data_IF_833360380472
#
_entry.id   IF_833360380472
#
_cell.length_a   1.000
_cell.length_b   1.000
_cell.length_c   1.000
_cell.angle_alpha   90.00
_cell.angle_beta   90.00
_cell.angle_gamma   90.00
#
_symmetry.space_group_name_H-M   'P 1'
#
loop_
_entity.id
_entity.type
_entity.pdbx_description
1 polymer ?
#
# COMPACT_ATOMS: atom_id res chain seq x y z
N UNK A 1 30.41 -87.12 -19.00
CA UNK A 1 29.22 -87.28 -18.19
C UNK A 1 29.84 -85.40 -17.90
N UNK A 2 30.21 -85.10 -17.42
CA UNK A 2 30.40 -83.55 -17.37
C UNK A 2 30.21 -82.61 -17.98
N UNK A 3 29.95 -82.59 -19.20
CA UNK A 3 28.76 -81.52 -20.14
C UNK A 3 27.02 -81.72 -19.94
N UNK A 4 26.73 -83.15 -19.58
CA UNK A 4 25.33 -83.24 -19.33
C UNK A 4 25.11 -82.68 -18.20
N UNK A 5 26.11 -82.97 -17.17
CA UNK A 5 25.58 -82.22 -16.10
C UNK A 5 25.54 -81.01 -15.71
N UNK A 6 26.15 -80.80 -16.24
CA UNK A 6 26.45 -78.82 -16.75
C UNK A 6 25.42 -78.53 -17.15
N UNK A 7 24.46 -79.11 -18.40
CA UNK A 7 23.54 -78.35 -18.73
C UNK A 7 22.16 -78.71 -18.56
N UNK A 8 22.31 -79.94 -17.28
CA UNK A 8 21.16 -80.22 -16.35
C UNK A 8 21.10 -79.39 -15.40
N UNK A 9 22.23 -78.76 -14.87
CA UNK A 9 22.33 -77.28 -13.83
C UNK A 9 21.65 -76.18 -14.19
N UNK A 10 22.65 -75.76 -15.57
CA UNK A 10 21.91 -74.63 -16.33
C UNK A 10 20.59 -74.71 -16.78
N UNK A 11 20.03 -75.55 -17.39
CA UNK A 11 18.08 -75.98 -17.78
C UNK A 11 17.43 -76.15 -16.33
N UNK A 12 17.99 -75.84 -15.32
CA UNK A 12 17.26 -75.75 -14.05
C UNK A 12 17.85 -74.56 -13.38
N UNK A 13 19.12 -74.24 -13.62
CA UNK A 13 18.97 -73.08 -13.02
C UNK A 13 18.36 -71.43 -13.87
N UNK A 14 18.13 -71.53 -14.97
CA UNK A 14 17.64 -70.76 -16.25
C UNK A 14 16.09 -69.85 -15.49
N UNK A 15 15.41 -71.09 -15.21
CA UNK A 15 13.68 -70.51 -14.82
C UNK A 15 13.58 -69.77 -13.49
N UNK A 16 14.49 -70.55 -12.68
CA UNK A 16 14.93 -69.66 -11.23
C UNK A 16 15.32 -68.24 -11.44
N UNK A 17 16.23 -67.66 -12.43
CA UNK A 17 17.05 -66.92 -12.85
C UNK A 17 16.16 -66.29 -13.67
N UNK A 18 15.33 -66.47 -14.38
CA UNK A 18 14.06 -65.40 -15.00
C UNK A 18 13.16 -65.05 -14.13
N UNK A 19 12.87 -66.33 -13.45
CA UNK A 19 11.58 -65.44 -12.30
C UNK A 19 11.97 -64.51 -11.46
N UNK A 20 13.30 -64.54 -10.90
CA UNK A 20 14.03 -63.80 -9.85
C UNK A 20 14.29 -62.65 -11.16
N UNK A 21 14.38 -62.35 -11.96
CA UNK A 21 14.18 -61.18 -12.70
C UNK A 21 13.20 -60.59 -12.92
N UNK A 22 11.83 -61.15 -13.31
CA UNK A 22 10.85 -60.62 -13.39
C UNK A 22 10.06 -60.27 -11.74
N UNK A 23 10.21 -60.99 -10.84
CA UNK A 23 10.13 -60.70 -9.27
C UNK A 23 11.00 -59.03 -9.14
N UNK A 24 12.02 -59.04 -9.90
CA UNK A 24 12.61 -57.55 -9.92
C UNK A 24 12.14 -56.27 -10.41
N UNK A 25 12.04 -56.82 -11.80
CA UNK A 25 11.41 -55.87 -12.92
C UNK A 25 10.09 -55.20 -11.93
N UNK A 26 9.22 -56.00 -11.84
CA UNK A 26 7.46 -56.13 -11.32
C UNK A 26 7.83 -55.02 -9.65
N UNK A 27 8.88 -55.26 -8.93
CA UNK A 27 9.07 -55.08 -7.65
C UNK A 27 9.59 -53.13 -7.61
N UNK A 28 10.65 -53.15 -9.38
CA UNK A 28 11.09 -51.75 -9.44
C UNK A 28 10.23 -50.76 -9.82
N UNK A 29 9.01 -51.70 -10.86
CA UNK A 29 8.27 -51.14 -10.79
C UNK A 29 6.98 -50.18 -9.85
N UNK A 30 6.71 -51.44 -9.32
CA UNK A 30 5.86 -50.91 -8.41
C UNK A 30 6.71 -49.71 -7.36
N UNK A 31 7.36 -49.77 -7.23
CA UNK A 31 8.29 -48.88 -6.55
C UNK A 31 8.25 -47.06 -7.00
N UNK A 32 8.78 -47.53 -8.54
CA UNK A 32 8.36 -46.14 -9.41
C UNK A 32 6.91 -45.49 -9.59
N UNK A 33 6.23 -46.97 -9.63
CA UNK A 33 4.82 -45.96 -9.82
C UNK A 33 4.42 -45.18 -8.30
N UNK A 34 4.67 -45.74 -7.15
CA UNK A 34 4.51 -45.66 -5.81
C UNK A 34 5.11 -43.94 -5.54
N UNK A 35 6.34 -43.82 -5.65
CA UNK A 35 7.18 -42.43 -5.68
C UNK A 35 6.73 -41.87 -6.37
N UNK A 36 6.47 -42.16 -8.06
CA UNK A 36 5.07 -41.07 -9.03
C UNK A 36 4.22 -40.75 -8.28
N UNK A 37 3.26 -41.34 -7.40
CA UNK A 37 1.79 -40.97 -6.92
C UNK A 37 2.51 -40.36 -5.67
N UNK A 38 3.64 -40.30 -5.78
CA UNK A 38 3.94 -39.44 -3.91
C UNK A 38 4.31 -37.92 -4.51
N UNK A 39 5.01 -37.87 -5.51
CA UNK A 39 5.49 -36.70 -6.49
C UNK A 39 4.67 -36.03 -6.57
N UNK A 40 3.60 -36.53 -7.74
CA UNK A 40 2.41 -36.01 -7.85
C UNK A 40 1.94 -35.71 -6.84
N UNK A 41 1.16 -35.86 -5.82
CA UNK A 41 0.37 -35.49 -4.89
C UNK A 41 1.23 -34.35 -4.35
N UNK A 42 2.48 -34.63 -3.75
CA UNK A 42 2.97 -33.08 -2.97
C UNK A 42 3.07 -32.34 -4.24
N UNK A 43 2.88 -32.12 -5.10
CA UNK A 43 2.81 -31.23 -6.83
C UNK A 43 1.18 -30.47 -6.30
N UNK A 44 0.70 -31.35 -6.59
CA UNK A 44 -0.55 -31.22 -5.89
C UNK A 44 -1.05 -30.08 -5.04
N UNK A 45 -0.97 -30.87 -3.69
CA UNK A 45 -0.99 -30.08 -2.41
C UNK A 45 -0.16 -28.46 -2.29
N UNK A 46 1.05 -28.89 -3.25
CA UNK A 46 1.75 -27.15 -3.24
C UNK A 46 1.42 -26.20 -3.94
N UNK A 47 0.66 -26.51 -5.15
CA UNK A 47 -0.31 -25.87 -6.48
C UNK A 47 -1.66 -25.22 -5.26
N UNK A 48 -2.14 -26.17 -4.78
CA UNK A 48 -3.58 -25.51 -3.69
C UNK A 48 -3.42 -24.56 -2.79
N UNK A 49 -2.11 -25.01 -2.02
CA UNK A 49 -1.56 -24.38 -0.96
C UNK A 49 -1.16 -22.98 -1.60
N UNK A 50 -0.22 -23.05 -2.35
CA UNK A 50 -0.23 -21.35 -3.30
C UNK A 50 -1.23 -20.68 -3.72
N UNK A 51 -2.20 -21.68 -4.43
CA UNK A 51 -3.43 -20.55 -4.98
C UNK A 51 -4.30 -20.32 -3.12
N UNK A 52 -4.24 -20.63 -2.89
CA UNK A 52 -4.92 -20.61 -1.35
C UNK A 52 -4.23 -19.21 -0.94
N UNK A 53 -2.96 -19.37 -0.37
CA UNK A 53 -2.62 -17.76 -0.10
C UNK A 53 -2.32 -17.02 -1.07
N UNK A 54 -1.87 -17.12 -2.59
CA UNK A 54 -2.65 -15.92 -3.61
C UNK A 54 -4.06 -15.18 -3.38
N UNK A 55 -4.64 -16.12 -3.06
CA UNK A 55 -6.16 -15.85 -2.85
C UNK A 55 -6.75 -14.63 -1.60
N UNK A 56 -5.31 -15.11 -0.39
CA UNK A 56 -5.92 -14.47 0.51
C UNK A 56 -5.08 -13.02 0.19
N UNK A 57 -3.90 -13.28 -0.19
CA UNK A 57 -3.34 -11.96 -0.36
C UNK A 57 -4.35 -10.94 -1.43
N UNK A 58 -4.58 -11.46 -2.36
CA UNK A 58 -5.27 -10.66 -3.45
C UNK A 58 -6.67 -10.02 -2.88
N UNK A 59 -7.32 -10.78 -1.98
CA UNK A 59 -8.38 -10.33 -1.33
C UNK A 59 -8.34 -9.08 -0.15
N UNK A 60 -6.60 -9.52 0.82
CA UNK A 60 -5.91 -7.94 1.55
C UNK A 60 -5.33 -7.00 1.03
N UNK A 61 -5.17 -7.32 -0.24
CA UNK A 61 -5.01 -6.08 -1.46
C UNK A 61 -6.10 -5.03 -1.67
N UNK A 62 -7.02 -5.64 -2.15
CA UNK A 62 -8.09 -5.36 -2.36
C UNK A 62 -8.56 -4.59 -0.87
N UNK A 63 -8.95 -5.25 -0.11
CA UNK A 63 -9.15 -4.30 0.99
C UNK A 63 -8.71 -3.17 1.31
N UNK A 64 -7.30 -3.36 1.48
CA UNK A 64 -5.98 -2.10 1.33
C UNK A 64 -6.48 -1.28 0.63
N UNK A 65 -6.81 -1.29 -0.26
CA UNK A 65 -6.91 -0.49 -1.79
C UNK A 65 -8.16 0.07 -1.61
N UNK A 66 -9.45 -0.22 -0.99
CA UNK A 66 -10.62 0.54 -0.94
C UNK A 66 -10.31 1.45 0.25
N UNK A 67 -9.39 1.04 1.58
CA UNK A 67 -9.51 1.56 2.83
C UNK A 67 -8.30 3.14 2.35
N UNK A 68 -7.62 2.85 1.84
CA UNK A 68 -6.89 3.51 1.03
C UNK A 68 -7.32 4.90 0.50
N UNK A 69 -8.44 4.43 -0.57
CA UNK A 69 -9.34 5.38 -1.64
C UNK A 69 -10.31 6.21 -0.60
N UNK A 70 -10.95 5.47 0.47
CA UNK A 70 -11.54 6.13 1.50
C UNK A 70 -11.50 7.21 2.01
N UNK A 71 -9.98 6.89 2.74
CA UNK A 71 -8.43 7.98 3.61
C UNK A 71 -8.36 9.06 3.02
N UNK A 72 -8.06 8.79 1.30
CA UNK A 72 -7.43 9.73 0.20
C UNK A 72 -8.81 10.99 0.31
N UNK A 73 -10.14 10.05 0.02
CA UNK A 73 -11.42 10.98 -0.34
C UNK A 73 -10.99 11.90 0.45
N UNK A 74 -11.68 11.03 1.90
CA UNK A 74 -11.77 12.10 3.81
C UNK A 74 -11.06 12.65 3.54
N UNK A 75 -9.53 12.68 3.39
CA UNK A 75 -8.48 13.54 3.38
C UNK A 75 -8.75 15.24 2.68
N UNK A 76 -8.68 15.07 1.40
CA UNK A 76 -9.20 15.96 -0.05
C UNK A 76 -10.92 16.45 0.96
N UNK A 77 -11.78 15.74 1.07
CA UNK A 77 -12.89 16.85 1.56
C UNK A 77 -12.81 17.58 2.68
N UNK A 78 -12.06 17.41 3.56
CA UNK A 78 -11.82 17.70 4.94
C UNK A 78 -10.90 19.16 4.52
N UNK A 79 -9.81 18.53 3.86
CA UNK A 79 -8.75 20.08 2.43
C UNK A 79 -9.91 20.94 2.30
N UNK A 80 -10.70 20.94 1.20
CA UNK A 80 -11.61 21.54 0.63
C UNK A 80 -12.41 22.01 1.91
N UNK A 81 -13.07 21.67 2.88
CA UNK A 81 -14.34 22.04 3.66
C UNK A 81 -13.11 23.29 4.33
N UNK A 82 -11.61 23.04 4.11
CA UNK A 82 -10.87 24.21 5.59
C UNK A 82 -10.60 25.13 4.59
N UNK A 83 -10.59 25.17 3.30
CA UNK A 83 -9.95 25.77 2.28
C UNK A 83 -11.60 26.79 2.31
N UNK A 84 -12.24 26.21 1.88
CA UNK A 84 -14.16 27.13 1.85
C UNK A 84 -13.94 27.92 3.03
N UNK A 85 -13.77 27.36 4.07
CA UNK A 85 -13.73 28.37 5.34
C UNK A 85 -12.83 29.25 5.70
N UNK A 86 -11.10 29.18 4.60
CA UNK A 86 -10.58 30.48 4.58
C UNK A 86 -10.93 31.74 3.67
N UNK A 87 -11.47 30.91 2.42
CA UNK A 87 -12.52 31.99 1.59
C UNK A 87 -13.40 32.73 1.99
N UNK A 88 -14.15 32.17 3.31
CA UNK A 88 -14.90 33.26 3.68
C UNK A 88 -14.81 33.89 4.62
N UNK A 89 -13.23 33.44 5.29
CA UNK A 89 -12.82 34.57 6.05
C UNK A 89 -12.11 35.37 5.24
N UNK A 90 -11.61 35.32 4.65
CA UNK A 90 -10.66 35.87 3.71
C UNK A 90 -12.20 36.99 3.29
N UNK A 91 -13.05 36.69 2.17
CA UNK A 91 -14.08 37.74 1.62
C UNK A 91 -14.83 38.38 2.91
N UNK A 92 -14.97 37.93 4.25
CA UNK A 92 -15.60 39.09 5.24
C UNK A 92 -14.29 39.66 6.00
N UNK A 93 -13.39 39.34 6.52
CA UNK A 93 -12.14 40.13 6.75
C UNK A 93 -10.84 40.57 6.18
N UNK A 94 -10.77 39.82 4.89
CA UNK A 94 -9.63 40.07 4.12
C UNK A 94 -8.96 41.90 3.60
N UNK A 95 -8.06 42.19 3.89
CA UNK A 95 -7.77 43.76 3.94
C UNK A 95 -8.79 44.30 2.77
N UNK A 96 -9.08 43.94 1.71
CA UNK A 96 -9.78 44.08 0.48
C UNK A 96 -11.44 44.39 1.11
N UNK A 97 -11.60 43.31 1.70
CA UNK A 97 -13.84 43.27 1.96
C UNK A 97 -13.21 44.42 3.02
N UNK A 98 -12.39 44.45 4.33
CA UNK A 98 -12.58 45.48 5.38
C UNK A 98 -12.69 46.77 4.83
N UNK A 99 -11.53 47.41 3.52
CA UNK A 99 -11.49 48.34 2.68
C UNK A 99 -13.09 48.57 1.99
N UNK A 100 -13.97 47.83 1.33
CA UNK A 100 -14.63 48.02 0.81
C UNK A 100 -15.90 48.54 1.77
N UNK A 101 -15.60 48.04 2.79
CA UNK A 101 -16.68 48.11 3.94
C UNK A 101 -16.23 49.44 4.77
N UNK A 102 -15.21 50.47 4.35
CA UNK A 102 -15.25 51.66 4.83
C UNK A 102 -13.98 51.12 6.13
N UNK A 103 -13.53 49.99 6.33
CA UNK A 103 -12.66 50.12 7.95
C UNK A 103 -11.59 50.65 7.21
N UNK A 104 -10.57 51.01 8.10
CA UNK A 104 -8.74 51.52 7.83
C UNK A 104 -7.73 50.49 8.19
N UNK A 105 -7.05 49.90 8.09
CA UNK A 105 -5.67 49.11 8.19
C UNK A 105 -4.96 50.23 8.73
N UNK A 106 -4.78 50.13 10.48
CA UNK A 106 -3.92 51.21 11.04
C UNK A 106 -2.38 49.88 11.05
N UNK A 107 -1.03 50.44 10.55
CA UNK A 107 0.02 49.99 10.47
C UNK A 107 0.76 51.55 11.36
N UNK A 108 2.30 50.38 11.85
CA UNK A 108 3.12 51.44 11.88
C UNK A 108 3.71 52.15 11.00
N UNK A 109 4.59 53.45 11.21
CA UNK A 109 5.26 53.55 10.04
C UNK A 109 6.07 52.91 9.40
N UNK A 110 6.77 51.50 10.76
CA UNK A 110 7.38 50.52 9.81
C UNK A 110 6.51 49.45 8.90
N UNK A 111 5.46 50.16 8.49
CA UNK A 111 4.29 48.93 7.82
C UNK A 111 3.67 47.83 8.55
N UNK A 112 4.01 47.65 9.68
CA UNK A 112 3.46 46.75 10.71
C UNK A 112 2.34 46.93 11.02
N UNK A 113 1.47 45.92 10.76
CA UNK A 113 -0.43 45.83 11.30
C UNK A 113 -0.11 46.25 13.00
N UNK A 114 -1.13 46.89 13.33
CA UNK A 114 -1.52 47.35 14.81
C UNK A 114 -2.51 46.16 15.25
N UNK A 115 -1.91 45.14 16.41
CA UNK A 115 -2.99 44.09 16.48
C UNK A 115 -4.26 44.38 17.41
N UNK A 116 -3.12 44.61 18.65
CA UNK A 116 -4.19 45.52 19.68
C UNK A 116 -3.60 46.57 20.39
N UNK A 117 -4.54 46.77 21.20
CA UNK A 117 -4.64 48.45 21.86
C UNK A 117 -3.50 48.65 22.15
N UNK A 118 -2.60 48.23 23.03
CA UNK A 118 -1.53 48.59 23.84
C UNK A 118 -0.73 48.69 22.90
N UNK A 119 -0.80 48.06 21.92
CA UNK A 119 0.54 48.32 20.74
C UNK A 119 0.32 49.76 19.55
N UNK A 120 -1.03 49.79 20.01
CA UNK A 120 -1.30 51.29 19.30
C UNK A 120 -1.27 52.74 20.04
N UNK A 121 -1.59 52.55 21.24
CA UNK A 121 -0.64 53.35 22.47
C UNK A 121 0.46 53.82 22.86
N UNK A 122 1.29 52.92 22.41
CA UNK A 122 2.83 52.40 22.65
C UNK A 122 3.61 53.11 21.22
N UNK A 123 2.85 53.70 20.05
CA UNK A 123 3.54 53.52 18.83
C UNK A 123 3.34 55.76 18.82
N UNK A 124 3.90 56.50 18.42
CA UNK A 124 3.94 57.60 18.23
C UNK A 124 3.07 58.25 17.29
N UNK A 125 3.71 57.29 16.27
CA UNK A 125 2.66 57.77 14.63
C UNK A 125 2.00 56.41 14.02
N UNK A 126 1.01 56.98 13.78
CA UNK A 126 -0.11 55.56 13.11
C UNK A 126 0.16 56.00 11.85
N UNK A 127 0.28 55.16 10.76
CA UNK A 127 -0.08 55.44 9.26
C UNK A 127 -1.81 54.35 9.06
N UNK A 128 -2.84 54.99 8.74
CA UNK A 128 -4.00 54.49 8.30
C UNK A 128 -4.22 54.27 6.85
N UNK A 129 -4.12 52.61 6.63
CA UNK A 129 -4.38 52.94 5.15
C UNK A 129 -6.12 52.73 4.53
N UNK A 130 -6.44 53.55 4.23
CA UNK A 130 -7.45 53.59 2.79
C UNK A 130 -7.43 52.97 1.89
N UNK A 131 -8.32 53.07 0.92
CA UNK A 131 -8.63 52.81 -0.32
C UNK A 131 -8.17 53.51 -1.39
N UNK A 132 -8.15 54.97 -1.21
CA UNK A 132 -7.86 56.06 -2.02
C UNK A 132 -6.25 56.35 -1.46
N UNK A 133 -5.95 56.06 -0.30
CA UNK A 133 -4.47 56.57 -0.02
C UNK A 133 -4.54 56.16 1.81
N UNK A 134 -2.71 56.57 2.13
CA UNK A 134 -2.68 56.03 3.32
C UNK A 134 -2.84 57.55 3.61
N UNK A 135 -3.45 58.02 5.35
CA UNK A 135 -3.30 59.02 6.05
C UNK A 135 -2.38 58.74 7.58
N UNK A 136 -1.07 59.64 7.52
CA UNK A 136 -0.69 59.63 8.83
C UNK A 136 -1.41 60.02 9.97
N UNK A 137 -1.49 59.75 11.09
CA UNK A 137 -2.31 60.05 12.15
C UNK A 137 -0.71 60.07 13.39
N UNK A 138 -1.15 61.29 14.42
CA UNK A 138 0.37 61.24 15.30
C UNK A 138 -1.27 61.32 16.67
N UNK A 139 -0.45 60.25 17.29
CA UNK A 139 -1.48 59.70 18.56
C UNK A 139 -1.08 60.74 19.85
#
# INVERSE_FOLDING_TARGET
>A
HIIKDAKYIMNRANPHLHHLTREMDTRSSETLLFQHEKVHNYSSKLGDQSNHRLRIEESTLKTQLTLLKERATERIRNSKSLLSEYIRIIEKFGPESLLKRGLVIARTKSKKVIKTKEKAQSENTLTLTFQDGDVDVSL
#
